data_IF_076555801888
#
_entry.id   IF_076555801888
#
_cell.length_a   1.000
_cell.length_b   1.000
_cell.length_c   1.000
_cell.angle_alpha   90.00
_cell.angle_beta   90.00
_cell.angle_gamma   90.00
#
_symmetry.space_group_name_H-M   'P 1'
#
loop_
_entity.id
_entity.type
_entity.pdbx_description
1 polymer ?
#
# COMPACT_ATOMS: atom_id res chain seq x y z
N UNK A 1 4.80 -2.25 -13.30
CA UNK A 1 4.35 -2.78 -11.90
C UNK A 1 4.44 -1.69 -11.28
N UNK A 2 3.39 -1.19 -10.54
CA UNK A 2 2.95 -0.10 -9.34
C UNK A 2 3.13 -1.01 -7.97
N UNK A 3 3.90 -0.31 -7.09
CA UNK A 3 3.64 -0.38 -5.99
C UNK A 3 3.57 0.78 -5.25
N UNK A 4 1.65 0.71 -4.56
CA UNK A 4 1.16 1.94 -3.88
C UNK A 4 1.83 1.58 -2.10
N UNK A 5 2.26 3.07 -1.76
CA UNK A 5 2.55 3.36 -0.73
C UNK A 5 2.05 4.67 0.36
N UNK A 6 1.28 4.80 1.38
CA UNK A 6 1.10 5.75 2.11
C UNK A 6 -0.02 5.35 3.30
N UNK A 7 0.08 6.75 4.01
CA UNK A 7 -0.43 6.08 5.70
C UNK A 7 -1.79 5.45 5.74
N UNK A 8 -2.25 5.07 6.54
CA UNK A 8 -3.45 4.54 6.84
C UNK A 8 -4.61 5.42 6.46
N UNK A 9 -5.69 5.21 5.52
CA UNK A 9 -6.50 6.14 5.81
C UNK A 9 -6.47 7.38 4.24
N UNK A 10 -4.91 7.26 3.82
CA UNK A 10 -4.45 8.36 2.55
C UNK A 10 -5.64 7.64 1.38
N UNK A 11 -5.98 6.81 1.01
CA UNK A 11 -7.05 6.73 -0.20
C UNK A 11 -6.45 5.63 -1.22
N UNK A 12 -5.79 5.03 -0.67
CA UNK A 12 -5.30 3.53 -1.86
C UNK A 12 -6.24 3.26 -2.44
N UNK A 13 -7.28 2.43 -1.57
CA UNK A 13 -8.11 2.05 -2.45
C UNK A 13 -8.58 2.36 -3.34
N UNK A 14 -8.58 3.71 -3.22
CA UNK A 14 -9.31 4.64 -4.09
C UNK A 14 -8.49 4.78 -5.22
N UNK A 15 -7.23 4.45 -5.21
CA UNK A 15 -6.52 4.65 -6.60
C UNK A 15 -6.39 3.41 -7.40
N UNK A 16 -5.99 2.42 -6.79
CA UNK A 16 -6.46 1.09 -6.91
C UNK A 16 -7.84 0.77 -7.17
N UNK A 17 -9.12 1.03 -6.76
CA UNK A 17 -10.20 0.87 -7.87
C UNK A 17 -9.99 2.18 -9.20
N UNK A 18 -9.38 3.42 -9.24
CA UNK A 18 -9.72 3.92 -10.17
C UNK A 18 -8.31 2.69 -11.37
N UNK A 19 -7.10 2.61 -11.05
CA UNK A 19 -6.40 1.77 -12.03
C UNK A 19 -6.82 0.65 -12.37
N UNK A 20 -7.70 -0.21 -11.91
CA UNK A 20 -8.39 -1.21 -12.11
C UNK A 20 -9.55 -0.90 -13.44
N UNK A 21 -9.90 0.07 -13.70
CA UNK A 21 -10.46 0.73 -14.92
C UNK A 21 -9.55 0.86 -15.97
N UNK A 22 -8.32 0.71 -15.82
CA UNK A 22 -7.12 0.61 -16.97
C UNK A 22 -6.59 -0.64 -17.02
N UNK A 23 -7.31 -1.67 -16.63
CA UNK A 23 -6.55 -3.19 -16.60
C UNK A 23 -5.73 -3.64 -15.81
N UNK A 24 -5.28 -2.91 -14.92
CA UNK A 24 -5.01 -3.11 -13.56
C UNK A 24 -5.14 -4.28 -12.72
N UNK A 25 -4.55 -5.39 -11.90
CA UNK A 25 -4.59 -6.24 -11.04
C UNK A 25 -4.58 -5.88 -9.92
N UNK A 26 -4.85 -6.20 -8.72
CA UNK A 26 -4.71 -5.48 -7.47
C UNK A 26 -4.13 -6.98 -6.20
N UNK A 27 -2.73 -6.61 -5.85
CA UNK A 27 -2.74 -8.09 -4.97
C UNK A 27 -1.93 -6.76 -3.83
N UNK A 28 -3.06 -7.08 -2.65
CA UNK A 28 -2.90 -6.17 -1.13
C UNK A 28 -2.00 -7.46 -0.43
N UNK A 29 -1.00 -6.95 0.27
CA UNK A 29 -0.07 -7.49 0.95
C UNK A 29 -0.78 -7.69 2.37
N UNK A 30 -1.53 -6.73 2.60
CA UNK A 30 -2.70 -6.84 4.11
C UNK A 30 -3.02 -7.81 4.27
N UNK A 31 -3.67 -8.31 2.97
CA UNK A 31 -4.59 -9.77 2.55
C UNK A 31 -3.55 -11.05 3.17
N UNK A 32 -2.36 -10.69 2.31
CA UNK A 32 -1.73 -12.03 2.91
C UNK A 32 -1.15 -11.59 4.42
N UNK A 33 -0.46 -10.50 5.11
CA UNK A 33 -0.59 -10.85 6.65
C UNK A 33 -1.78 -11.71 7.09
N UNK A 34 -2.80 -10.63 6.77
CA UNK A 34 -4.23 -11.67 7.49
C UNK A 34 -4.55 -12.65 7.43
N UNK A 35 -3.80 -14.07 6.26
CA UNK A 35 -3.69 -14.95 5.80
C UNK A 35 -2.97 -15.66 6.66
N UNK A 36 -1.56 -15.19 6.63
CA UNK A 36 -1.08 -15.91 7.96
C UNK A 36 -1.36 -15.62 9.21
N UNK A 37 -1.95 -14.39 9.56
CA UNK A 37 -2.49 -14.18 11.03
C UNK A 37 -3.79 -15.37 11.21
N UNK A 38 -4.38 -15.65 10.68
CA UNK A 38 -5.71 -16.58 10.66
C UNK A 38 -5.07 -18.20 10.79
N UNK A 39 -4.16 -18.54 9.73
CA UNK A 39 -3.37 -19.78 10.09
C UNK A 39 -2.60 -19.81 11.32
N UNK A 40 -2.38 -18.92 11.97
CA UNK A 40 -1.56 -19.04 13.41
C UNK A 40 -2.36 -18.49 14.05
N UNK A 41 -3.66 -18.77 14.42
CA UNK A 41 -4.83 -18.38 15.23
C UNK A 41 -4.71 -16.98 16.29
N UNK A 42 -4.33 -16.02 15.42
CA UNK A 42 -4.74 -14.40 15.63
C UNK A 42 -5.58 -13.98 15.10
N UNK A 43 -6.11 -12.86 16.01
CA UNK A 43 -7.72 -12.22 15.78
C UNK A 43 -7.18 -11.39 14.61
N UNK A 44 -8.26 -11.22 14.33
CA UNK A 44 -8.40 -9.78 13.51
C UNK A 44 -8.57 -8.54 13.82
N UNK A 45 -8.07 -7.80 14.58
CA UNK A 45 -7.92 -7.08 15.10
C UNK A 45 -6.34 -6.25 15.01
N UNK A 46 -6.52 -4.54 14.60
CA UNK A 46 -5.50 -4.15 14.16
C UNK A 46 -4.28 -4.04 15.05
N UNK A 47 -4.41 -3.90 16.55
CA UNK A 47 -2.92 -4.49 16.86
C UNK A 47 -2.30 -5.48 17.08
N UNK A 48 -3.59 -6.77 17.29
CA UNK A 48 -2.97 -7.89 17.15
C UNK A 48 -2.26 -8.28 15.71
N UNK A 49 -3.15 -8.17 14.31
CA UNK A 49 -2.47 -8.34 13.41
C UNK A 49 -1.26 -7.63 13.27
N UNK A 50 -1.06 -6.81 13.83
CA UNK A 50 0.13 -5.39 13.64
C UNK A 50 1.21 -6.33 14.56
N UNK A 51 1.02 -6.50 15.76
CA UNK A 51 2.39 -7.39 16.79
C UNK A 51 3.03 -8.30 16.11
N UNK A 52 1.88 -9.53 15.74
CA UNK A 52 1.89 -10.40 14.17
C UNK A 52 2.70 -10.37 13.33
N UNK A 53 2.54 -9.19 12.41
CA UNK A 53 3.26 -8.83 11.19
C UNK A 53 4.63 -7.94 11.85
N UNK A 54 5.07 -7.57 13.23
CA UNK A 54 6.10 -7.02 13.35
C UNK A 54 7.17 -8.13 13.85
N UNK A 55 6.39 -9.20 14.47
CA UNK A 55 7.49 -10.92 15.19
C UNK A 55 7.53 -11.40 13.75
N UNK A 56 6.80 -11.76 12.77
CA UNK A 56 7.48 -11.85 11.86
C UNK A 56 8.34 -11.58 10.92
N UNK A 57 8.84 -9.94 10.91
CA UNK A 57 9.71 -9.46 9.90
C UNK A 57 10.67 -9.63 11.20
N UNK A 58 10.81 -9.33 12.54
CA UNK A 58 11.87 -9.53 13.52
C UNK A 58 12.64 -11.27 13.59
N UNK A 59 11.51 -12.27 13.13
CA UNK A 59 12.10 -13.55 12.80
C UNK A 59 12.90 -14.18 10.97
N UNK A 60 11.96 -13.82 10.22
CA UNK A 60 12.47 -13.77 9.10
C UNK A 60 12.60 -12.52 8.30
N UNK A 61 13.47 -11.72 8.70
CA UNK A 61 13.57 -10.14 7.88
C UNK A 61 12.73 -9.48 7.76
N UNK A 62 12.81 -7.97 7.23
CA UNK A 62 12.07 -7.09 6.97
C UNK A 62 11.23 -6.99 6.17
N UNK A 63 12.03 -8.01 5.16
CA UNK A 63 11.44 -8.18 3.52
C UNK A 63 10.02 -9.42 3.49
N UNK A 64 10.09 -10.01 4.56
CA UNK A 64 8.76 -11.52 4.65
C UNK A 64 8.00 -11.60 4.18
N UNK A 65 7.11 -10.22 4.13
CA UNK A 65 5.87 -9.91 3.95
C UNK A 65 5.97 -9.69 2.24
N UNK A 66 6.83 -8.74 1.69
CA UNK A 66 6.66 -8.96 0.03
C UNK A 66 7.02 -10.51 -0.61
N UNK A 67 8.48 -11.01 0.18
CA UNK A 67 8.60 -12.71 -0.34
C UNK A 67 7.01 -13.47 -0.30
N UNK A 68 6.01 -13.51 0.74
CA UNK A 68 4.99 -14.75 1.06
C UNK A 68 3.91 -13.43 -0.26
N UNK A 69 3.99 -12.48 -0.50
CA UNK A 69 3.15 -11.61 -1.30
C UNK A 69 2.91 -11.77 -2.57
N UNK A 70 5.03 -12.10 -3.16
CA UNK A 70 4.93 -12.60 -4.54
C UNK A 70 4.51 -14.18 -4.29
N UNK A 71 3.63 -15.31 -3.88
CA UNK A 71 3.24 -16.52 -4.15
C UNK A 71 2.11 -15.75 -4.89
N UNK A 72 1.60 -14.52 -4.61
CA UNK A 72 -0.09 -14.71 -5.24
C UNK A 72 0.01 -13.47 -6.42
N UNK A 73 1.24 -13.34 -7.05
CA UNK A 73 1.22 -12.34 -8.46
C UNK A 73 1.21 -13.30 -9.38
N UNK A 74 0.19 -13.04 -10.14
CA UNK A 74 0.04 -13.88 -11.47
C UNK A 74 0.66 -13.48 -12.77
N UNK A 75 0.71 -11.99 -12.50
CA UNK A 75 0.75 -11.02 -13.55
C UNK A 75 1.99 -9.89 -13.75
N UNK A 76 2.99 -9.76 -13.58
CA UNK A 76 3.96 -9.02 -13.63
C UNK A 76 3.67 -7.76 -14.69
N UNK A 77 3.14 -7.43 -15.41
CA UNK A 77 3.12 -5.65 -16.48
C UNK A 77 2.14 -5.13 -15.98
N UNK A 78 0.72 -5.58 -15.64
CA UNK A 78 -0.33 -4.45 -15.24
C UNK A 78 -0.69 -5.44 -13.71
N UNK A 79 -0.17 -5.71 -13.11
CA UNK A 79 -0.11 -5.63 -11.57
C UNK A 79 0.16 -3.96 -10.55
N UNK A 80 -0.58 -4.33 -9.30
CA UNK A 80 -0.76 -3.09 -8.56
C UNK A 80 -0.08 -3.78 -7.45
N UNK A 81 0.44 -3.44 -6.23
CA UNK A 81 0.96 -4.27 -5.30
C UNK A 81 0.46 -3.02 -4.39
N UNK A 82 -0.53 -3.49 -3.13
CA UNK A 82 -0.88 -2.06 -2.06
C UNK A 82 -0.12 -3.24 -0.66
N UNK A 83 0.33 -2.32 0.09
CA UNK A 83 0.89 -2.62 1.46
C UNK A 83 2.19 -2.33 1.90
N UNK A 84 3.07 -1.65 1.08
CA UNK A 84 4.12 -1.56 0.88
C UNK A 84 4.56 -0.92 2.40
N UNK A 85 5.49 -1.67 3.06
CA UNK A 85 5.81 -0.44 4.45
C UNK A 85 7.33 -0.68 4.61
N UNK A 86 8.47 -1.13 4.27
CA UNK A 86 9.65 -0.60 4.41
C UNK A 86 10.61 -0.91 3.11
N UNK A 87 11.69 -0.13 3.45
CA UNK A 87 12.56 -0.45 2.26
C UNK A 87 13.19 -1.81 1.79
N UNK A 88 12.86 -2.43 2.39
CA UNK A 88 13.51 -4.18 2.40
C UNK A 88 12.30 -5.04 1.75
N UNK A 89 11.09 -4.15 1.95
CA UNK A 89 10.23 -5.00 1.17
C UNK A 89 9.91 -4.02 -0.89
N UNK A 90 10.89 -2.85 -1.01
CA UNK A 90 10.49 -2.30 -1.76
C UNK A 90 12.06 -2.91 -2.65
N UNK A 91 13.27 -2.88 -1.61
CA UNK A 91 14.38 -4.11 -2.53
C UNK A 91 14.01 -5.23 -3.07
N UNK A 92 13.24 -6.16 -2.51
CA UNK A 92 13.06 -7.33 -2.57
C UNK A 92 11.99 -7.46 -3.76
N UNK A 93 11.32 -6.37 -4.18
CA UNK A 93 10.32 -6.43 -5.33
C UNK A 93 11.25 -5.92 -6.30
N UNK A 94 11.99 -4.88 -5.88
CA UNK A 94 12.85 -4.67 -7.21
C UNK A 94 14.01 -5.46 -7.73
N UNK A 95 14.35 -6.26 -6.95
CA UNK A 95 15.58 -7.93 -7.02
C UNK A 95 14.47 -8.86 -8.25
N UNK A 96 13.32 -9.08 -7.90
CA UNK A 96 12.26 -9.64 -8.67
C UNK A 96 11.64 -9.25 -9.76
N UNK A 97 11.68 -7.69 -9.96
CA UNK A 97 10.66 -7.59 -11.58
C UNK A 97 12.03 -6.18 -11.79
N UNK A 98 12.00 -6.38 -12.79
CA UNK A 98 12.89 -5.15 -13.64
C UNK A 98 12.35 -4.08 -14.13
N UNK A 99 10.98 -4.21 -13.80
CA UNK A 99 10.44 -2.84 -14.06
C UNK A 99 8.69 -2.46 -13.50
N UNK A 100 9.29 -1.60 -12.35
CA UNK A 100 8.42 -1.29 -11.18
C UNK A 100 8.32 0.58 -10.96
N UNK A 101 7.40 1.11 -10.74
CA UNK A 101 7.12 2.41 -9.65
C UNK A 101 6.82 2.85 -8.23
N UNK A 102 7.17 3.50 -7.95
CA UNK A 102 6.68 3.11 -6.64
C UNK A 102 5.65 5.03 -6.51
N UNK A 103 4.32 4.51 -5.88
CA UNK A 103 3.24 5.55 -5.79
C UNK A 103 3.17 5.96 -4.57
N UNK A 104 3.43 7.25 -4.04
CA UNK A 104 2.73 6.95 -2.47
C UNK A 104 1.84 8.35 -2.65
N UNK A 105 0.53 7.71 -2.00
CA UNK A 105 -0.41 8.55 -1.73
C UNK A 105 -0.79 9.48 -0.64
N UNK A 106 -0.73 10.43 -0.25
CA UNK A 106 -0.80 11.27 0.85
C UNK A 106 -2.19 12.35 1.08
N UNK A 107 -2.41 12.05 2.35
CA UNK A 107 -3.31 12.89 3.19
C UNK A 107 -3.27 13.36 4.54
N UNK A 108 -3.31 14.07 4.63
CA UNK A 108 -3.26 14.73 5.91
C UNK A 108 -4.23 14.02 7.30
N UNK A 109 -3.50 14.15 8.43
CA UNK A 109 -4.16 13.30 9.37
C UNK A 109 -5.48 13.27 9.53
N UNK A 110 -6.11 14.72 9.80
CA UNK A 110 -7.53 14.64 9.96
C UNK A 110 -8.14 13.76 8.38
N UNK A 111 -7.87 14.13 7.80
CA UNK A 111 -8.65 13.35 6.07
C UNK A 111 -8.31 12.01 6.63
N UNK A 112 -7.59 11.37 7.50
CA UNK A 112 -7.14 10.17 7.35
C UNK A 112 -8.43 9.29 8.39
N UNK A 113 -8.02 10.33 9.31
CA UNK A 113 -9.16 9.84 10.47
C UNK A 113 -10.53 9.96 10.27
N UNK A 114 -10.82 10.56 9.70
CA UNK A 114 -12.57 11.41 9.11
C UNK A 114 -13.01 9.92 8.34
N UNK A 115 -11.92 9.69 7.08
CA UNK A 115 -11.99 8.47 6.32
C UNK A 115 -12.21 7.13 6.49
N UNK A 116 -11.35 6.84 7.45
CA UNK A 116 -10.57 5.59 8.77
C UNK A 116 -12.24 5.37 9.62
N UNK A 117 -12.50 6.48 10.18
CA UNK A 117 -13.95 6.10 10.87
C UNK A 117 -15.16 6.19 10.11
N UNK A 118 -15.80 6.65 8.95
CA UNK A 118 -16.15 6.42 7.95
C UNK A 118 -16.43 5.21 7.44
N UNK A 119 -15.63 4.84 7.53
CA UNK A 119 -15.15 3.13 6.42
C UNK A 119 -15.58 2.15 7.30
N UNK A 120 -15.67 2.21 8.50
CA UNK A 120 -15.99 1.29 9.68
C UNK A 120 -15.47 -0.20 9.11
N UNK A 121 -14.51 -0.99 9.25
CA UNK A 121 -14.47 -2.12 8.65
C UNK A 121 -13.83 -2.59 10.23
N UNK A 122 -14.32 -4.14 10.47
CA UNK A 122 -14.07 -4.90 11.71
C UNK A 122 -12.80 -4.84 12.06
N UNK A 123 -11.42 -4.41 11.27
CA UNK A 123 -10.26 -4.42 12.03
C UNK A 123 -9.52 -3.02 11.77
N UNK A 124 -10.86 -1.92 11.37
CA UNK A 124 -10.06 -0.21 11.47
C UNK A 124 -10.38 -0.03 13.20
N UNK A 125 -9.38 1.22 12.89
CA UNK A 125 -8.79 1.85 14.35
C UNK A 125 -10.71 2.50 14.61
N UNK A 126 -11.01 3.13 16.14
CA UNK A 126 -12.29 3.30 16.27
C UNK A 126 -11.84 4.77 17.14
N UNK A 127 -10.53 5.44 17.21
CA UNK A 127 -9.81 6.59 18.09
C UNK A 127 -9.29 7.59 17.34
N UNK A 128 -8.67 8.31 17.20
CA UNK A 128 -7.71 9.06 17.32
C UNK A 128 -6.56 8.77 17.65
N UNK A 129 -6.85 8.26 18.94
CA UNK A 129 -5.22 7.78 19.77
C UNK A 129 -4.99 6.31 19.20
N UNK A 130 -6.14 5.54 18.75
CA UNK A 130 -5.39 4.29 17.88
C UNK A 130 -4.88 4.73 16.76
N UNK A 131 -5.61 6.15 15.60
CA UNK A 131 -4.88 5.89 14.78
C UNK A 131 -3.37 6.44 15.34
N UNK A 132 -3.17 7.21 15.99
CA UNK A 132 -1.75 7.70 16.47
C UNK A 132 -0.80 7.00 16.82
N UNK A 133 -1.15 5.46 17.46
CA UNK A 133 -0.27 4.29 17.22
C UNK A 133 -0.01 3.49 16.68
N UNK A 134 -0.96 3.50 15.73
CA UNK A 134 -0.99 2.73 14.19
C UNK A 134 0.06 3.78 13.39
N UNK A 135 0.17 4.97 13.31
CA UNK A 135 1.09 5.46 12.76
C UNK A 135 2.04 5.74 12.69
N UNK A 136 2.23 5.76 14.40
CA UNK A 136 3.47 5.25 15.25
C UNK A 136 4.58 3.72 14.68
N UNK A 137 3.75 2.81 14.51
CA UNK A 137 3.85 1.16 14.60
C UNK A 137 4.24 1.56 12.52
N UNK A 138 3.39 1.89 11.63
CA UNK A 138 3.69 2.07 10.62
C UNK A 138 5.27 2.77 10.25
N UNK A 139 5.13 4.13 10.52
CA UNK A 139 6.69 4.83 10.63
C UNK A 139 7.65 4.31 11.16
N UNK A 140 7.57 3.13 12.22
CA UNK A 140 9.15 2.19 12.75
C UNK A 140 9.31 1.34 12.04
N UNK A 141 8.52 0.55 10.98
CA UNK A 141 8.91 -0.26 9.80
C UNK A 141 9.52 0.58 9.11
N UNK A 142 9.48 2.18 8.25
CA UNK A 142 10.00 2.72 7.80
C UNK A 142 9.28 3.23 6.68
N UNK A 143 7.97 3.45 6.86
CA UNK A 143 7.05 3.93 5.95
C UNK A 143 6.95 5.11 5.46
N UNK A 144 7.49 5.98 6.54
CA UNK A 144 7.89 7.42 6.03
C UNK A 144 9.22 7.57 4.92
N UNK A 145 10.32 6.90 5.16
CA UNK A 145 11.12 6.52 4.13
C UNK A 145 10.97 6.37 2.82
N UNK A 146 9.37 5.21 2.66
CA UNK A 146 9.32 5.10 1.23
C UNK A 146 8.10 6.02 1.08
N UNK A 147 7.38 6.58 1.42
CA UNK A 147 6.75 7.88 0.95
C UNK A 147 8.18 8.65 0.81
N UNK A 148 8.54 9.38 1.45
CA UNK A 148 9.99 10.53 0.61
C UNK A 148 10.40 10.03 -0.43
N UNK A 149 10.60 8.67 -1.18
CA UNK A 149 11.87 7.97 -1.54
C UNK A 149 10.77 7.64 -2.56
N UNK A 150 9.68 7.72 -2.92
CA UNK A 150 8.14 7.01 -3.90
C UNK A 150 8.94 7.76 -4.98
N UNK A 151 8.29 7.72 -6.38
CA UNK A 151 9.15 8.23 -8.01
C UNK A 151 7.56 9.07 -8.02
N UNK A 152 6.64 8.91 -7.55
CA UNK A 152 5.29 9.81 -7.52
C UNK A 152 4.32 10.17 -6.41
N UNK A 153 3.85 11.37 -6.27
CA UNK A 153 3.31 11.87 -4.63
C UNK A 153 2.03 11.64 -5.61
N UNK A 154 1.16 11.51 -5.03
CA UNK A 154 -0.55 11.83 -5.21
C UNK A 154 -1.08 12.34 -3.95
N UNK A 155 -1.68 13.67 -4.14
CA UNK A 155 -2.03 14.28 -3.02
C UNK A 155 -3.68 14.27 -2.84
N UNK A 156 -4.05 13.62 -1.79
CA UNK A 156 -5.49 13.10 -1.60
C UNK A 156 -6.03 14.27 -0.54
N UNK A 157 -6.06 15.65 -1.20
CA UNK A 157 -6.38 16.62 -0.10
C UNK A 157 -7.82 17.69 -0.40
N UNK A 158 -8.46 16.63 -1.02
CA UNK A 158 -10.01 17.30 -2.17
C UNK A 158 -11.07 16.33 -1.78
N UNK A 159 -11.88 16.58 -2.64
CA UNK A 159 -13.09 15.24 -2.63
C UNK A 159 -12.81 13.98 -3.22
N UNK A 160 -13.30 13.36 -2.97
CA UNK A 160 -13.26 11.84 -4.02
C UNK A 160 -13.34 12.05 -5.41
N UNK A 161 -14.10 12.57 -5.99
CA UNK A 161 -14.29 13.45 -7.03
C UNK A 161 -12.78 13.49 -7.85
N UNK A 162 -12.44 14.62 -7.00
CA UNK A 162 -11.41 15.14 -7.92
C UNK A 162 -9.96 14.53 -7.44
N UNK A 163 -9.61 14.24 -6.45
CA UNK A 163 -8.69 12.81 -6.30
C UNK A 163 -9.09 11.73 -7.52
N UNK A 164 -9.81 11.04 -7.80
CA UNK A 164 -10.51 10.29 -9.19
C UNK A 164 -10.15 10.75 -10.18
N UNK A 165 -10.24 11.70 -10.35
CA UNK A 165 -9.47 12.62 -11.64
C UNK A 165 -8.34 12.88 -11.74
N UNK A 166 -7.57 13.33 -10.61
CA UNK A 166 -6.13 13.43 -10.27
C UNK A 166 -5.55 12.06 -10.64
N UNK A 167 -5.71 10.83 -10.42
CA UNK A 167 -5.79 9.07 -10.43
C UNK A 167 -5.81 8.84 -12.09
N UNK A 168 -7.00 8.82 -12.15
CA UNK A 168 -7.34 8.78 -13.65
C UNK A 168 -6.28 9.81 -14.55
N UNK A 169 -6.21 10.41 -14.48
CA UNK A 169 -4.89 11.85 -15.08
C UNK A 169 -3.21 11.03 -15.13
N UNK A 170 -3.17 10.48 -13.41
CA UNK A 170 -1.66 10.22 -13.43
C UNK A 170 -1.88 8.36 -14.32
N UNK A 171 -2.66 7.89 -14.71
CA UNK A 171 -2.66 6.41 -15.13
C UNK A 171 -2.44 6.63 -16.58
N UNK A 172 -3.03 7.58 -17.08
CA UNK A 172 -2.86 7.90 -18.59
C UNK A 172 -1.59 8.23 -18.69
N UNK A 173 -1.22 8.69 -18.16
CA UNK A 173 0.17 9.51 -17.82
C UNK A 173 1.58 8.44 -17.87
N UNK A 174 0.77 7.37 -16.79
CA UNK A 174 2.14 6.90 -16.50
C UNK A 174 1.85 5.59 -17.63
N UNK A 175 0.87 5.30 -18.04
CA UNK A 175 0.90 4.36 -18.96
C UNK A 175 1.61 4.32 -20.68
N UNK A 176 1.30 5.82 -20.84
CA UNK A 176 2.09 6.30 -21.94
C UNK A 176 3.39 6.31 -21.99
N UNK A 177 3.85 6.71 -20.75
CA UNK A 177 5.21 6.79 -20.83
C UNK A 177 5.87 5.48 -20.74
N UNK A 178 5.30 4.38 -20.11
CA UNK A 178 5.81 3.04 -19.93
C UNK A 178 5.49 2.47 -21.31
N UNK A 179 4.49 2.87 -22.23
CA UNK A 179 4.68 2.36 -24.02
C UNK A 179 5.86 3.40 -24.17
N UNK A 180 5.86 4.26 -24.01
CA UNK A 180 7.24 5.18 -24.96
C UNK A 180 8.41 4.48 -24.28
N UNK A 181 9.24 3.95 -23.34
CA UNK A 181 10.13 3.52 -22.86
C UNK A 181 10.60 1.85 -23.00
N UNK A 182 9.07 1.39 -23.64
CA UNK A 182 9.53 0.07 -24.58
C UNK A 182 9.97 0.10 -26.05
N UNK A 183 9.66 1.52 -26.41
CA UNK A 183 10.00 1.50 -27.95
C UNK A 183 11.46 2.07 -28.21
N UNK A 184 12.22 2.64 -26.74
CA UNK A 184 13.13 3.07 -27.40
C UNK A 184 14.66 2.03 -27.03
#
# INVERSE_FOLDING_TARGET
MILVTGMPGAGKDEFISVANNFGFKDVHMGNTVRKYAVENGIELRDHEVGAFASKEREKHGMHIWAQRTCLYIEDNESTIIDGLRNYEELEYFQKKFSTLSVVAIFANRRDRLDRIMKRNRPDDIKSETELLDRDKRELSWGLGNLIALADYMLVNDSTLDVFKERTSEFMKTHILREAASLLS
#
